data_IF_814047754600
#
_entry.id   IF_814047754600
#
_cell.length_a   1.000
_cell.length_b   1.000
_cell.length_c   1.000
_cell.angle_alpha   90.00
_cell.angle_beta   90.00
_cell.angle_gamma   90.00
#
_symmetry.space_group_name_H-M   'P 1'
#
loop_
_entity.id
_entity.type
_entity.pdbx_description
1 polymer ?
#
# COMPACT_ATOMS: atom_id res chain seq x y z
N UNK A 1 -1.81 -21.72 17.82
CA UNK A 1 -0.55 -20.58 18.11
C UNK A 1 0.46 -20.58 17.29
N UNK A 2 1.31 -19.59 16.87
CA UNK A 2 2.55 -19.69 16.30
C UNK A 2 3.60 -19.54 17.91
N UNK A 3 4.28 -20.66 18.12
CA UNK A 3 5.24 -20.27 18.89
C UNK A 3 6.51 -19.24 18.50
N UNK A 4 7.08 -18.79 19.24
CA UNK A 4 8.28 -17.78 19.69
C UNK A 4 9.60 -18.67 19.07
N UNK A 5 10.27 -17.84 18.44
CA UNK A 5 11.16 -18.83 17.57
C UNK A 5 12.61 -18.15 18.11
N UNK A 6 13.72 -19.16 18.36
CA UNK A 6 15.02 -18.57 18.46
C UNK A 6 15.65 -18.72 17.16
N UNK A 7 16.31 -17.71 16.86
CA UNK A 7 17.23 -17.85 15.60
C UNK A 7 18.64 -17.28 15.91
N UNK A 8 19.61 -17.91 15.19
CA UNK A 8 21.04 -17.71 15.25
C UNK A 8 21.78 -17.36 13.88
N UNK A 9 21.90 -16.07 14.11
CA UNK A 9 22.64 -15.33 12.80
C UNK A 9 23.87 -15.36 12.86
N UNK A 10 24.19 -14.83 11.77
CA UNK A 10 25.83 -14.47 11.26
C UNK A 10 26.10 -13.31 10.27
N UNK A 11 26.81 -12.64 10.92
CA UNK A 11 26.84 -11.27 9.97
C UNK A 11 28.51 -11.87 9.00
N UNK A 12 28.83 -11.23 8.10
CA UNK A 12 30.11 -11.25 7.21
C UNK A 12 31.64 -11.32 7.91
N UNK A 13 31.74 -11.14 9.14
CA UNK A 13 32.71 -11.31 9.85
C UNK A 13 32.77 -12.75 10.65
N UNK A 14 31.48 -13.08 10.70
CA UNK A 14 31.49 -14.22 11.40
C UNK A 14 30.92 -14.26 12.96
N UNK A 15 30.47 -12.94 13.15
CA UNK A 15 30.19 -12.50 14.73
C UNK A 15 28.61 -13.40 14.47
N UNK A 16 28.28 -13.57 16.16
CA UNK A 16 26.90 -14.24 15.76
C UNK A 16 25.78 -13.45 16.80
N UNK A 17 24.93 -13.44 16.41
CA UNK A 17 23.69 -13.10 17.12
C UNK A 17 22.48 -13.89 17.25
N UNK A 18 22.12 -14.02 18.48
CA UNK A 18 20.60 -14.73 18.66
C UNK A 18 19.93 -14.32 19.17
N UNK A 19 18.45 -14.40 18.73
CA UNK A 19 17.72 -13.26 18.79
C UNK A 19 16.06 -14.15 18.88
N UNK A 20 15.57 -13.74 20.03
CA UNK A 20 13.81 -14.34 19.91
C UNK A 20 13.17 -13.51 19.19
N UNK A 21 11.97 -13.89 18.34
CA UNK A 21 10.85 -13.59 17.13
C UNK A 21 10.26 -13.94 18.27
N UNK A 22 9.39 -13.00 18.09
CA UNK A 22 8.08 -13.10 19.75
C UNK A 22 7.25 -11.77 19.19
N UNK A 23 5.99 -11.86 19.71
CA UNK A 23 5.00 -10.90 19.83
C UNK A 23 5.25 -9.98 21.05
N UNK A 24 4.60 -8.87 20.62
CA UNK A 24 5.31 -7.80 22.02
C UNK A 24 4.22 -8.47 23.68
N UNK A 25 5.04 -7.91 24.04
CA UNK A 25 5.18 -7.88 25.96
C UNK A 25 4.81 -6.30 26.56
N UNK A 26 4.15 -6.04 27.77
CA UNK A 26 3.78 -4.67 28.17
C UNK A 26 5.85 -4.91 28.79
N UNK A 27 6.80 -3.82 28.95
CA UNK A 27 7.78 -3.11 28.58
C UNK A 27 8.81 -3.30 27.57
N UNK A 28 8.26 -3.65 26.36
CA UNK A 28 8.79 -3.73 25.20
C UNK A 28 8.67 -2.46 24.20
N UNK A 29 8.11 -0.87 24.79
CA UNK A 29 7.72 0.31 24.25
C UNK A 29 8.76 0.57 24.12
N UNK A 30 9.86 1.12 24.99
CA UNK A 30 11.20 2.17 24.89
C UNK A 30 12.03 1.24 24.02
N UNK A 31 12.01 0.18 24.24
CA UNK A 31 13.04 -0.95 23.16
C UNK A 31 12.83 -0.48 21.74
N UNK A 32 11.50 -0.48 21.60
CA UNK A 32 10.44 -0.33 20.13
C UNK A 32 10.94 1.00 19.19
N UNK A 33 10.58 2.03 20.48
CA UNK A 33 10.92 3.45 20.34
C UNK A 33 12.63 3.54 19.96
N UNK A 34 13.26 2.87 20.66
CA UNK A 34 14.79 2.88 20.27
C UNK A 34 14.87 2.36 19.31
N UNK A 35 14.13 1.62 18.56
CA UNK A 35 14.31 1.17 16.98
C UNK A 35 13.84 2.09 16.31
N UNK A 36 13.13 2.72 16.48
CA UNK A 36 12.29 4.10 15.40
C UNK A 36 13.69 5.03 15.56
N UNK A 37 14.05 5.96 16.67
CA UNK A 37 14.81 6.32 17.28
C UNK A 37 16.55 6.47 16.19
N UNK A 38 16.82 5.08 16.36
CA UNK A 38 18.08 4.98 15.79
C UNK A 38 18.15 5.22 14.40
N UNK A 39 17.25 5.01 13.63
CA UNK A 39 17.00 4.90 12.31
C UNK A 39 16.42 6.35 11.65
N UNK A 40 15.70 6.94 12.43
CA UNK A 40 14.82 7.85 11.99
C UNK A 40 14.89 9.37 12.91
N UNK A 41 15.88 9.49 13.91
CA UNK A 41 15.66 10.29 15.43
C UNK A 41 14.68 10.66 15.60
N UNK A 42 13.87 11.71 15.49
CA UNK A 42 12.76 12.52 15.73
C UNK A 42 11.86 12.71 14.72
N UNK A 43 12.32 11.85 13.35
CA UNK A 43 11.48 12.78 12.13
C UNK A 43 10.73 11.20 11.50
N UNK A 44 10.25 10.36 12.72
CA UNK A 44 9.77 8.93 12.49
C UNK A 44 8.38 10.05 11.88
N UNK A 45 7.50 9.37 10.40
CA UNK A 45 6.45 10.10 9.88
C UNK A 45 5.29 9.73 10.80
N UNK A 46 5.02 8.33 11.27
CA UNK A 46 4.08 7.72 12.21
C UNK A 46 4.45 8.64 13.76
N UNK A 47 3.97 9.86 14.23
CA UNK A 47 4.57 10.51 15.63
C UNK A 47 4.20 9.54 16.71
N UNK A 48 2.81 9.05 16.21
CA UNK A 48 2.51 7.97 17.59
C UNK A 48 3.10 7.68 18.53
N UNK A 49 4.28 6.59 17.77
CA UNK A 49 5.08 5.50 17.54
C UNK A 49 6.19 6.10 18.37
N UNK A 50 6.46 7.36 19.02
CA UNK A 50 7.25 7.79 19.99
C UNK A 50 6.53 7.73 21.28
N UNK A 51 5.54 7.67 21.35
CA UNK A 51 4.63 7.43 22.82
C UNK A 51 4.19 5.93 23.05
N UNK A 52 4.88 5.34 24.62
CA UNK A 52 5.00 3.99 25.01
C UNK A 52 3.59 3.97 25.43
N UNK A 53 2.57 4.90 25.61
CA UNK A 53 1.34 4.88 25.90
C UNK A 53 0.39 3.92 24.51
N UNK A 54 0.57 5.00 23.24
CA UNK A 54 0.00 4.42 22.12
C UNK A 54 0.11 3.10 21.49
N UNK A 55 1.99 2.65 21.74
CA UNK A 55 2.19 1.29 21.42
C UNK A 55 1.71 0.70 22.06
N UNK A 56 1.29 0.54 23.36
CA UNK A 56 0.59 -0.51 24.48
C UNK A 56 -0.96 -0.34 24.47
N UNK A 57 -1.94 0.71 24.29
CA UNK A 57 -2.69 0.85 24.09
C UNK A 57 -3.43 0.02 22.62
N UNK A 58 -2.29 0.44 21.68
CA UNK A 58 -2.85 -0.34 20.02
C UNK A 58 -2.48 -1.97 19.98
N UNK A 59 -1.93 -2.41 21.31
CA UNK A 59 -1.70 -3.70 21.19
C UNK A 59 -2.15 -4.53 22.19
N UNK A 60 -2.90 -3.50 22.66
CA UNK A 60 -4.76 -4.41 23.42
C UNK A 60 -5.58 -4.04 22.31
N UNK A 61 -5.51 -3.26 21.71
CA UNK A 61 -7.07 -3.06 20.93
C UNK A 61 -7.04 -3.95 19.54
N UNK A 62 -5.96 -4.58 19.36
CA UNK A 62 -5.89 -5.73 18.69
C UNK A 62 -5.93 -4.96 16.87
N UNK A 63 -5.56 -3.88 16.77
CA UNK A 63 -5.67 -3.16 15.38
C UNK A 63 -4.20 -3.43 14.81
N UNK A 64 -3.67 -3.29 15.30
CA UNK A 64 -1.76 -3.05 15.25
C UNK A 64 -1.38 -4.26 16.29
N UNK A 65 -0.67 -5.10 15.53
CA UNK A 65 0.06 -6.13 16.50
C UNK A 65 1.52 -5.81 16.12
N UNK A 66 2.14 -5.43 17.21
CA UNK A 66 3.88 -5.35 17.38
C UNK A 66 4.15 -6.90 17.56
N UNK A 67 5.27 -7.00 16.85
CA UNK A 67 6.37 -7.76 16.59
C UNK A 67 7.84 -7.36 17.32
N UNK A 68 8.66 -7.82 18.47
CA UNK A 68 9.72 -7.80 18.93
C UNK A 68 10.81 -8.55 17.98
N UNK A 69 11.72 -8.66 17.94
CA UNK A 69 12.87 -9.44 17.67
C UNK A 69 14.40 -9.08 18.65
N UNK A 70 14.00 -9.94 19.89
CA UNK A 70 14.47 -9.65 21.32
C UNK A 70 16.10 -10.15 21.18
N UNK A 71 17.22 -9.90 21.57
CA UNK A 71 18.71 -10.59 22.00
C UNK A 71 18.32 -11.18 23.27
N UNK A 72 19.69 -12.30 23.53
CA UNK A 72 19.72 -12.67 24.84
C UNK A 72 20.23 -11.85 25.88
N UNK A 73 20.28 -10.08 25.62
CA UNK A 73 20.44 -9.76 27.02
C UNK A 73 19.53 -8.97 26.98
N UNK A 74 18.06 -8.89 26.46
CA UNK A 74 16.90 -8.61 26.56
C UNK A 74 16.15 -7.53 25.74
N UNK A 75 17.57 -6.77 24.67
CA UNK A 75 17.55 -5.86 24.02
C UNK A 75 16.52 -5.73 23.39
N UNK A 76 15.82 -4.63 22.41
CA UNK A 76 14.99 -5.51 21.09
C UNK A 76 16.00 -4.71 19.85
N UNK A 77 16.19 -5.47 19.82
CA UNK A 77 16.94 -5.11 18.11
C UNK A 77 16.11 -4.99 16.82
N UNK A 78 14.93 -5.33 16.57
CA UNK A 78 14.05 -4.91 15.31
C UNK A 78 12.92 -4.99 16.19
N UNK A 79 11.74 -4.52 15.28
CA UNK A 79 10.77 -4.54 15.19
C UNK A 79 9.30 -4.17 14.21
N UNK A 80 8.74 -4.93 13.91
CA UNK A 80 7.80 -4.85 13.04
C UNK A 80 6.22 -4.80 13.54
N UNK A 81 5.28 -4.36 12.41
CA UNK A 81 4.18 -4.39 12.59
C UNK A 81 2.95 -4.91 11.70
N UNK A 82 2.24 -5.61 12.40
CA UNK A 82 1.00 -6.42 11.41
C UNK A 82 -0.10 -5.89 11.97
N UNK A 83 -0.71 -4.66 10.47
CA UNK A 83 -1.65 -3.42 10.07
C UNK A 83 -2.69 -4.17 9.88
N UNK A 84 -4.07 -4.13 10.34
CA UNK A 84 -5.24 -4.29 9.76
C UNK A 84 -6.14 -3.17 9.74
N UNK A 85 -6.37 -2.57 8.18
CA UNK A 85 -7.19 -1.45 8.30
C UNK A 85 -8.34 -1.38 8.56
N UNK A 86 -9.33 -2.55 8.15
CA UNK A 86 -10.73 -2.51 8.52
C UNK A 86 -11.13 -3.64 9.11
N UNK A 87 -11.93 -3.69 10.23
CA UNK A 87 -11.92 -4.80 10.56
C UNK A 87 -12.68 -6.08 10.25
N UNK A 88 -13.71 -5.52 8.58
CA UNK A 88 -14.10 -6.40 7.82
C UNK A 88 -12.64 -7.04 6.78
N UNK A 89 -11.77 -6.46 6.69
CA UNK A 89 -10.79 -6.93 5.38
C UNK A 89 -10.05 -7.99 6.24
N UNK A 90 -10.10 -9.17 5.31
CA UNK A 90 -9.01 -10.41 6.03
C UNK A 90 -7.66 -10.56 5.18
N UNK A 91 -7.17 -9.04 4.72
CA UNK A 91 -6.23 -8.63 4.46
C UNK A 91 -5.09 -8.28 5.59
N UNK A 92 -3.97 -8.41 5.45
CA UNK A 92 -2.84 -7.44 6.44
C UNK A 92 -1.76 -6.56 5.96
N UNK A 93 -1.50 -5.57 6.46
CA UNK A 93 -0.26 -4.69 6.35
C UNK A 93 0.82 -5.56 7.01
N UNK A 94 1.98 -6.05 6.61
CA UNK A 94 3.28 -5.77 7.04
C UNK A 94 4.13 -4.49 7.09
N UNK A 95 4.23 -3.93 8.08
CA UNK A 95 4.85 -2.55 8.00
C UNK A 95 5.81 -2.30 9.12
N UNK A 96 6.57 -1.40 8.34
CA UNK A 96 7.37 -0.41 9.70
C UNK A 96 8.38 -1.57 10.52
N UNK A 97 9.11 -2.52 9.72
CA UNK A 97 10.22 -3.54 10.04
C UNK A 97 11.34 -2.63 10.13
N UNK A 98 11.85 -2.60 11.81
CA UNK A 98 13.02 -1.30 11.92
C UNK A 98 13.60 -2.09 12.32
N UNK A 99 15.21 -2.08 12.48
CA UNK A 99 16.46 -2.77 13.19
C UNK A 99 17.39 -1.93 13.33
N UNK A 100 17.60 -1.93 15.00
CA UNK A 100 18.63 -0.97 15.77
C UNK A 100 20.12 -1.12 14.36
N UNK A 101 20.85 0.04 14.31
CA UNK A 101 21.75 0.05 13.44
C UNK A 101 23.09 -1.16 14.05
N UNK A 102 23.48 -1.26 14.94
CA UNK A 102 24.18 -2.01 15.36
C UNK A 102 24.22 -3.22 15.27
N UNK A 103 22.79 -3.85 15.02
CA UNK A 103 22.13 -5.47 14.54
C UNK A 103 22.02 -5.52 13.42
N UNK A 104 22.14 -4.43 12.19
CA UNK A 104 22.22 -4.83 11.20
C UNK A 104 23.60 -5.41 10.40
N UNK A 105 23.10 -6.20 9.03
CA UNK A 105 24.18 -6.91 8.75
C UNK A 105 24.46 -8.60 9.14
N UNK A 106 23.45 -9.02 10.02
CA UNK A 106 23.77 -10.54 10.70
C UNK A 106 22.03 -11.13 9.90
N UNK A 107 21.64 -10.44 9.06
CA UNK A 107 20.52 -11.06 7.97
C UNK A 107 19.12 -10.98 8.65
N UNK A 108 18.93 -10.49 10.39
CA UNK A 108 17.62 -10.78 10.53
C UNK A 108 16.44 -10.36 10.14
N UNK A 109 16.50 -9.44 9.06
CA UNK A 109 15.28 -9.03 8.22
C UNK A 109 14.16 -9.96 7.78
N UNK A 110 14.74 -11.11 6.96
CA UNK A 110 14.36 -12.02 6.08
C UNK A 110 13.30 -13.54 7.47
N UNK A 111 13.92 -13.60 8.08
CA UNK A 111 13.38 -14.53 9.36
C UNK A 111 12.33 -13.89 9.83
N UNK A 112 12.69 -12.81 10.26
CA UNK A 112 11.65 -11.86 10.82
C UNK A 112 10.35 -11.61 10.58
N UNK A 113 10.34 -11.20 8.95
CA UNK A 113 9.79 -10.97 8.19
C UNK A 113 8.57 -12.33 7.95
N UNK A 114 9.42 -13.80 7.59
CA UNK A 114 8.84 -15.04 7.78
C UNK A 114 7.87 -15.27 8.65
N UNK A 115 8.78 -14.91 9.81
CA UNK A 115 8.01 -15.24 11.20
C UNK A 115 6.55 -14.05 11.25
N UNK A 116 6.48 -13.18 10.83
CA UNK A 116 5.33 -12.01 10.86
C UNK A 116 4.52 -12.73 9.77
N UNK A 117 4.62 -13.67 8.49
CA UNK A 117 3.97 -14.24 7.69
C UNK A 117 3.15 -15.90 8.17
N UNK A 118 4.03 -16.40 8.83
CA UNK A 118 3.37 -17.25 9.77
C UNK A 118 2.45 -16.89 10.75
N UNK A 119 2.95 -15.67 11.40
CA UNK A 119 1.55 -15.81 12.36
C UNK A 119 0.23 -15.17 11.36
N UNK A 120 0.32 -14.39 10.10
CA UNK A 120 -1.08 -13.83 9.13
C UNK A 120 -1.53 -15.26 8.98
N UNK A 121 -0.64 -16.27 8.66
CA UNK A 121 -1.30 -17.45 7.89
C UNK A 121 -2.47 -18.55 9.25
N UNK A 122 -1.29 -18.74 10.49
CA UNK A 122 -1.95 -19.01 12.07
C UNK A 122 -2.97 -18.53 12.39
N UNK A 123 -3.48 -17.09 11.87
CA UNK A 123 -4.62 -15.98 11.86
C UNK A 123 -5.54 -15.94 11.08
N UNK A 124 -5.05 -17.34 9.98
CA UNK A 124 -6.56 -17.33 8.77
C UNK A 124 -6.40 -15.89 8.29
N UNK A 125 -5.52 -14.97 8.24
CA UNK A 125 -5.84 -13.84 7.04
C UNK A 125 -5.70 -14.37 5.46
N UNK A 126 -5.92 -13.92 4.84
CA UNK A 126 -6.45 -14.48 3.30
C UNK A 126 -5.28 -13.75 2.47
N UNK A 127 -4.70 -12.62 2.69
CA UNK A 127 -3.27 -11.92 2.07
C UNK A 127 -2.56 -11.26 3.05
N UNK A 128 -1.45 -11.22 2.95
CA UNK A 128 -0.30 -10.47 3.45
C UNK A 128 -0.07 -9.03 2.43
N UNK A 129 0.23 -7.78 2.95
CA UNK A 129 1.01 -6.83 1.85
C UNK A 129 1.76 -5.86 1.99
N UNK A 130 2.55 -5.28 1.65
CA UNK A 130 3.39 -4.56 2.29
C UNK A 130 3.32 -3.08 1.20
N UNK A 131 3.72 -1.91 1.31
CA UNK A 131 3.78 -0.70 1.14
C UNK A 131 5.45 -0.38 0.87
N UNK A 132 6.37 -0.73 0.10
CA UNK A 132 7.82 -0.40 0.43
C UNK A 132 7.73 1.00 -0.36
N UNK A 133 8.80 1.84 -0.02
CA UNK A 133 9.01 2.80 -0.71
C UNK A 133 9.88 2.91 -1.62
N UNK A 134 9.68 3.83 -2.72
CA UNK A 134 9.80 4.05 -4.43
C UNK A 134 11.17 4.52 -4.39
N UNK A 135 12.20 5.18 -3.80
CA UNK A 135 13.35 5.82 -3.48
C UNK A 135 14.62 4.30 -3.16
N UNK A 136 14.17 3.38 -2.59
CA UNK A 136 15.32 2.84 -2.60
C UNK A 136 14.70 1.21 -3.34
N UNK A 137 15.08 -0.09 -3.50
CA UNK A 137 14.75 -1.11 -4.02
C UNK A 137 14.42 -2.10 -2.87
N UNK A 138 15.74 -1.98 -2.26
CA UNK A 138 16.23 -2.78 -1.08
C UNK A 138 15.25 -3.88 -0.44
N UNK A 139 13.82 -3.32 0.17
CA UNK A 139 12.79 -4.08 0.73
C UNK A 139 12.16 -4.44 -0.29
N UNK A 140 12.12 -3.75 -1.72
CA UNK A 140 11.06 -4.68 -2.68
C UNK A 140 11.23 -5.73 -3.28
N UNK A 141 13.18 -6.01 -3.29
CA UNK A 141 13.57 -7.38 -3.61
C UNK A 141 13.80 -8.25 -2.55
N UNK A 142 13.45 -8.17 -1.52
CA UNK A 142 13.80 -8.63 0.15
C UNK A 142 11.83 -9.33 -0.16
N UNK A 143 10.99 -8.52 -0.11
CA UNK A 143 9.59 -8.81 -0.35
C UNK A 143 9.33 -10.11 -1.42
N UNK A 144 9.75 -9.19 -2.46
CA UNK A 144 9.97 -10.50 -4.00
C UNK A 144 10.56 -11.84 -3.63
N UNK A 145 11.14 -12.18 -2.70
CA UNK A 145 12.32 -13.26 -2.07
C UNK A 145 11.47 -13.86 -1.32
N UNK A 146 10.59 -13.38 -0.49
CA UNK A 146 9.48 -13.61 0.44
C UNK A 146 8.29 -14.26 -0.25
N UNK A 147 7.97 -14.22 -1.55
CA UNK A 147 6.79 -14.24 -2.12
C UNK A 147 6.20 -13.94 -2.41
N UNK A 148 5.97 -12.28 -2.11
CA UNK A 148 5.02 -10.92 -2.48
C UNK A 148 5.25 -10.56 -4.49
N UNK A 149 4.00 -10.71 -4.93
CA UNK A 149 3.87 -9.93 -6.25
C UNK A 149 3.73 -8.46 -6.30
N UNK A 150 4.37 -8.18 -7.44
CA UNK A 150 3.86 -6.58 -7.30
C UNK A 150 2.32 -6.61 -8.00
N UNK A 151 2.43 -5.14 -7.78
CA UNK A 151 0.51 -5.26 -8.04
C UNK A 151 0.20 -3.67 -8.47
N UNK A 152 0.81 -2.44 -7.79
CA UNK A 152 0.52 -1.62 -8.34
C UNK A 152 1.59 -0.34 -7.51
N UNK A 153 1.22 1.02 -7.72
CA UNK A 153 1.80 1.89 -6.55
C UNK A 153 0.34 2.72 -6.45
N UNK A 154 0.92 3.56 -4.76
CA UNK A 154 -0.24 4.47 -3.83
C UNK A 154 1.03 5.82 -4.87
N UNK A 155 0.52 6.44 -5.53
CA UNK A 155 1.77 7.32 -5.92
C UNK A 155 1.08 9.06 -4.23
N UNK A 156 2.36 9.36 -4.68
CA UNK A 156 2.42 10.89 -3.66
C UNK A 156 1.66 10.81 -2.21
N UNK A 157 2.02 10.03 -1.69
CA UNK A 157 1.56 9.76 -0.31
C UNK A 157 1.73 10.85 0.66
N UNK A 158 3.12 10.64 0.95
CA UNK A 158 3.84 11.61 2.36
C UNK A 158 4.81 12.51 1.51
N UNK A 159 4.75 13.93 2.30
CA UNK A 159 5.20 15.14 2.01
C UNK A 159 7.01 14.47 2.49
N UNK A 160 7.55 14.79 1.27
CA UNK A 160 9.11 15.18 1.89
C UNK A 160 9.98 15.68 2.67
N UNK A 161 9.24 16.61 2.90
CA UNK A 161 10.00 18.19 3.61
C UNK A 161 9.38 17.37 4.77
N UNK A 162 8.65 16.75 5.52
CA UNK A 162 8.36 16.16 6.55
C UNK A 162 8.97 14.45 7.16
N UNK A 163 9.92 14.14 6.05
CA UNK A 163 10.57 12.50 6.11
C UNK A 163 11.69 12.78 5.79
N UNK A 164 12.62 13.01 6.80
CA UNK A 164 14.24 12.67 6.56
C UNK A 164 14.68 13.24 5.51
N UNK A 165 16.18 13.87 5.86
CA UNK A 165 17.23 14.40 5.54
C UNK A 165 17.93 13.75 4.52
N UNK A 166 17.53 12.49 4.19
CA UNK A 166 18.07 11.66 3.12
C UNK A 166 17.76 11.46 1.66
N UNK A 167 17.14 12.26 0.99
CA UNK A 167 16.64 12.34 -0.11
C UNK A 167 17.05 13.22 -0.75
N UNK A 168 17.89 14.17 -0.64
CA UNK A 168 18.11 15.60 -1.25
C UNK A 168 18.26 15.47 -2.71
N UNK A 169 18.21 14.39 -3.61
CA UNK A 169 18.70 14.56 -5.09
C UNK A 169 17.56 14.13 -5.98
N UNK A 170 16.21 14.34 -5.20
CA UNK A 170 15.07 13.98 -6.09
C UNK A 170 14.16 15.16 -6.65
N UNK A 171 13.70 15.36 -7.62
CA UNK A 171 12.82 16.15 -8.39
C UNK A 171 10.83 15.92 -7.85
N UNK A 172 10.89 14.81 -7.29
CA UNK A 172 9.92 14.71 -6.47
C UNK A 172 9.48 15.58 -4.98
N UNK A 173 8.35 16.13 -5.00
CA UNK A 173 8.40 16.91 -3.66
C UNK A 173 7.46 15.77 -2.53
N UNK A 174 6.83 14.89 -3.16
CA UNK A 174 6.29 14.12 -2.34
C UNK A 174 6.95 12.66 -2.50
N UNK A 175 6.77 11.90 -1.51
CA UNK A 175 7.00 10.29 -1.59
C UNK A 175 5.94 9.28 -2.43
N UNK A 176 5.76 8.15 -3.00
CA UNK A 176 5.45 6.94 -3.47
C UNK A 176 5.75 5.91 -2.82
N UNK A 177 4.87 4.98 -2.77
CA UNK A 177 5.46 3.54 -2.38
C UNK A 177 4.98 2.57 -3.56
N UNK A 178 5.21 1.49 -3.79
CA UNK A 178 5.39 0.42 -4.40
C UNK A 178 3.42 -0.69 -3.57
N UNK A 179 3.07 -1.28 -4.33
CA UNK A 179 1.91 -2.12 -3.65
C UNK A 179 2.54 -3.44 -3.72
N UNK A 180 3.11 -4.74 -3.02
CA UNK A 180 3.25 -5.98 -3.42
C UNK A 180 2.37 -6.81 -2.25
N UNK A 181 1.93 -7.92 -2.86
CA UNK A 181 1.08 -8.82 -1.95
C UNK A 181 1.23 -9.94 -2.27
N UNK A 182 0.77 -10.88 -1.22
CA UNK A 182 0.83 -12.17 -1.04
C UNK A 182 -0.46 -12.51 -0.69
N UNK A 183 -0.97 -13.95 -1.81
CA UNK A 183 -2.28 -14.72 -1.36
C UNK A 183 -1.53 -15.48 -0.23
N UNK A 184 -2.25 -15.88 0.87
CA UNK A 184 -1.88 -16.71 1.73
C UNK A 184 -2.87 -17.82 2.03
N UNK A 185 -4.07 -17.71 1.58
CA UNK A 185 -5.05 -18.78 1.03
C UNK A 185 -5.63 -19.02 -0.42
N UNK A 186 -6.27 -19.94 -0.79
CA UNK A 186 -7.05 -20.36 -2.59
C UNK A 186 -7.62 -19.61 -2.65
N UNK A 187 -7.82 -18.26 -3.53
CA UNK A 187 -8.75 -17.53 -3.86
C UNK A 187 -9.38 -17.24 -5.07
N UNK A 188 -10.69 -16.98 -5.38
CA UNK A 188 -11.27 -16.38 -6.27
C UNK A 188 -11.28 -14.95 -6.64
N UNK A 189 -11.68 -14.21 -7.20
CA UNK A 189 -11.46 -13.22 -7.17
C UNK A 189 -12.66 -12.71 -7.99
N UNK A 190 -12.95 -14.01 -8.36
CA UNK A 190 -14.64 -14.05 -9.47
C UNK A 190 -14.70 -12.66 -10.27
N UNK A 191 -15.14 -12.14 -11.00
CA UNK A 191 -15.62 -11.04 -12.06
C UNK A 191 -15.23 -9.97 -11.91
N UNK A 192 -13.99 -9.55 -12.87
CA UNK A 192 -13.44 -8.33 -12.76
C UNK A 192 -14.19 -6.91 -13.69
N UNK A 193 -14.65 -6.11 -13.76
CA UNK A 193 -15.24 -5.05 -14.09
C UNK A 193 -14.12 -4.08 -14.30
N UNK A 194 -13.34 -4.23 -15.25
CA UNK A 194 -12.30 -3.46 -15.65
C UNK A 194 -11.68 -2.89 -17.04
N UNK A 195 -11.84 -1.96 -16.99
CA UNK A 195 -11.36 -1.23 -18.86
C UNK A 195 -10.14 -1.93 -19.44
N UNK A 196 -10.75 -2.29 -20.74
CA UNK A 196 -10.27 -2.98 -21.22
C UNK A 196 -8.59 -3.03 -21.45
N UNK A 197 -8.29 -1.63 -21.77
CA UNK A 197 -7.12 -1.41 -21.57
C UNK A 197 -6.05 -1.67 -20.60
N UNK A 198 -7.01 -2.17 -19.15
CA UNK A 198 -6.17 -2.82 -18.14
C UNK A 198 -6.09 -4.17 -17.34
N UNK A 199 -6.99 -4.90 -18.68
CA UNK A 199 -6.99 -6.18 -18.52
C UNK A 199 -6.17 -6.87 -18.82
N UNK A 200 -5.07 -6.53 -19.12
CA UNK A 200 -3.74 -7.33 -19.63
C UNK A 200 -3.12 -7.19 -18.62
N UNK A 201 -3.09 -5.92 -17.99
CA UNK A 201 -2.07 -5.76 -16.90
C UNK A 201 -2.73 -6.28 -15.60
N UNK A 202 -3.55 -6.49 -15.50
CA UNK A 202 -4.35 -7.06 -14.03
C UNK A 202 -4.05 -8.58 -14.42
N UNK A 203 -4.31 -8.67 -15.94
CA UNK A 203 -4.74 -10.76 -15.44
C UNK A 203 -2.73 -11.04 -15.41
N UNK A 204 -1.99 -10.07 -15.59
CA UNK A 204 -0.44 -10.32 -15.30
C UNK A 204 -0.42 -10.65 -13.88
N UNK A 205 -1.11 -9.32 -12.86
CA UNK A 205 -1.02 -9.65 -11.30
C UNK A 205 -1.34 -10.46 -10.80
N UNK A 206 -2.92 -10.46 -11.06
CA UNK A 206 -3.18 -12.31 -10.83
C UNK A 206 -2.73 -13.48 -10.89
N UNK A 207 -2.24 -13.78 -12.43
CA UNK A 207 -1.44 -14.91 -12.29
C UNK A 207 -0.38 -14.89 -11.53
N UNK A 208 0.30 -13.91 -11.35
CA UNK A 208 1.85 -13.98 -10.81
C UNK A 208 1.18 -14.13 -9.27
N UNK A 209 -0.04 -14.09 -8.48
CA UNK A 209 -0.51 -14.59 -7.45
C UNK A 209 -1.14 -15.83 -7.29
N UNK A 210 -1.13 -16.30 -8.60
CA UNK A 210 -2.17 -17.81 -8.27
C UNK A 210 -3.62 -17.55 -8.15
N UNK A 211 -4.27 -16.56 -8.17
CA UNK A 211 -5.53 -16.52 -8.21
C UNK A 211 -6.66 -16.57 -9.52
N UNK A 212 -7.55 -17.22 -9.32
CA UNK A 212 -8.77 -17.28 -10.04
C UNK A 212 -8.94 -15.81 -10.30
N UNK A 213 -9.64 -15.29 -11.77
CA UNK A 213 -10.18 -14.50 -11.95
C UNK A 213 -10.89 -14.51 -13.04
N UNK A 214 -12.18 -13.79 -13.89
CA UNK A 214 -12.35 -13.80 -14.81
C UNK A 214 -12.80 -12.20 -15.59
N UNK A 215 -12.45 -11.61 -16.63
CA UNK A 215 -12.51 -10.19 -17.03
C UNK A 215 -14.19 -10.15 -17.41
N UNK A 216 -15.62 -9.30 -17.31
CA UNK A 216 -16.54 -9.35 -17.82
C UNK A 216 -16.26 -9.26 -19.46
N UNK A 217 -17.38 -9.50 -20.16
CA UNK A 217 -17.30 -9.09 -21.67
C UNK A 217 -17.48 -7.94 -21.97
N UNK A 218 -17.73 -7.14 -22.76
CA UNK A 218 -17.24 -5.85 -23.33
C UNK A 218 -19.50 -5.83 -23.58
N UNK A 219 -19.91 -6.65 -24.21
CA UNK A 219 -21.67 -6.59 -24.74
C UNK A 219 -22.13 -6.22 -23.33
N UNK A 220 -22.16 -7.10 -21.82
CA UNK A 220 -22.67 -6.82 -21.16
C UNK A 220 -22.45 -5.11 -20.43
N UNK A 221 -21.73 -4.40 -20.63
CA UNK A 221 -21.48 -2.54 -20.12
C UNK A 221 -22.55 -2.21 -21.07
N UNK A 222 -22.40 -2.18 -22.37
CA UNK A 222 -23.76 -1.53 -23.32
C UNK A 222 -25.33 -1.93 -22.72
N UNK A 223 -25.59 -2.91 -22.29
CA UNK A 223 -26.84 -3.51 -21.70
C UNK A 223 -27.48 -2.87 -20.54
N UNK A 224 -26.26 -2.18 -19.39
CA UNK A 224 -26.84 -2.09 -18.98
C UNK A 224 -26.93 -1.31 -18.40
N UNK A 225 -28.20 0.25 -18.39
CA UNK A 225 -29.07 1.53 -18.11
C UNK A 225 -28.07 1.69 -16.82
N UNK A 226 -28.54 3.31 -16.83
CA UNK A 226 -28.53 3.76 -15.97
C UNK A 226 -29.53 3.57 -14.89
N UNK A 227 -30.47 2.91 -15.78
CA UNK A 227 -32.01 2.20 -14.76
C UNK A 227 -31.65 1.04 -13.60
N UNK A 228 -30.24 0.70 -13.54
CA UNK A 228 -30.05 -0.92 -12.73
C UNK A 228 -28.80 -0.34 -12.12
N UNK A 229 -28.17 0.94 -12.09
CA UNK A 229 -27.48 1.83 -10.94
C UNK A 229 -28.26 1.92 -9.40
N UNK A 230 -27.98 1.35 -8.25
CA UNK A 230 -28.20 2.10 -7.07
C UNK A 230 -28.32 3.70 -6.95
N UNK A 231 -29.24 4.12 -6.41
CA UNK A 231 -29.63 5.71 -6.17
C UNK A 231 -28.29 6.03 -5.28
N UNK A 232 -27.21 5.86 -4.52
CA UNK A 232 -26.02 6.01 -3.48
C UNK A 232 -25.04 5.20 -3.69
N UNK A 233 -24.18 5.96 -3.74
CA UNK A 233 -22.39 5.07 -3.81
C UNK A 233 -22.09 4.79 -2.35
N UNK A 234 -21.99 3.57 -1.90
CA UNK A 234 -21.29 3.12 -1.08
C UNK A 234 -20.09 3.83 -1.07
N UNK A 235 -19.38 4.95 -0.55
CA UNK A 235 -17.85 5.77 -0.59
C UNK A 235 -17.35 6.10 1.19
N UNK A 236 -15.91 5.78 1.27
CA UNK A 236 -15.83 6.41 2.32
C UNK A 236 -14.36 6.92 2.12
N UNK A 237 -13.84 8.05 2.51
CA UNK A 237 -12.99 8.81 2.75
C UNK A 237 -12.14 9.17 3.92
N UNK A 238 -10.62 9.27 3.69
CA UNK A 238 -9.65 10.02 4.77
C UNK A 238 -8.96 10.95 4.16
N UNK A 239 -9.09 12.17 4.78
CA UNK A 239 -7.95 13.28 4.20
C UNK A 239 -6.57 13.41 5.10
N UNK A 240 -5.45 12.73 4.99
CA UNK A 240 -4.57 13.09 5.46
C UNK A 240 -3.79 14.67 5.77
N UNK A 241 -4.10 15.86 6.50
CA UNK A 241 -4.05 16.65 5.86
C UNK A 241 -2.25 17.48 6.19
N UNK A 242 -1.50 16.60 6.93
CA UNK A 242 -0.18 16.45 7.40
C UNK A 242 0.81 16.25 6.37
N UNK A 243 0.15 14.78 5.38
CA UNK A 243 0.54 14.54 3.93
C UNK A 243 0.23 14.81 2.84
N UNK A 244 -0.76 16.25 3.12
CA UNK A 244 -1.84 16.33 1.93
C UNK A 244 -2.12 15.18 1.21
N UNK A 245 -2.80 13.98 1.36
CA UNK A 245 -3.01 12.86 1.01
C UNK A 245 -4.56 12.77 0.71
N UNK A 246 -5.80 12.82 0.14
CA UNK A 246 -7.11 12.58 -0.17
C UNK A 246 -7.04 10.89 -0.14
N UNK A 247 -7.51 9.92 0.71
CA UNK A 247 -7.58 8.87 0.17
C UNK A 247 -9.29 8.54 0.15
N UNK A 248 -9.52 8.10 -0.96
CA UNK A 248 -11.13 7.36 -1.49
C UNK A 248 -11.24 6.02 -1.60
N UNK A 249 -12.32 5.65 -1.28
CA UNK A 249 -12.66 4.19 -1.54
C UNK A 249 -13.58 4.03 -1.68
N UNK A 250 -14.12 3.48 -2.72
CA UNK A 250 -15.43 3.49 -3.21
C UNK A 250 -15.59 1.90 -3.62
N UNK A 251 -17.20 1.22 -2.91
CA UNK A 251 -17.55 -0.03 -2.37
C UNK A 251 -18.70 -0.47 -3.64
N UNK A 252 -18.83 0.40 -3.88
CA UNK A 252 -20.26 0.51 -4.91
C UNK A 252 -20.18 2.04 -5.59
N UNK A 253 -21.01 1.51 -6.75
CA UNK A 253 -20.95 3.39 -7.55
C UNK A 253 -22.53 2.98 -7.30
N UNK A 254 -23.17 4.47 -6.97
CA UNK A 254 -24.45 4.64 -7.41
C UNK A 254 -24.48 5.93 -8.50
N UNK A 255 -25.71 6.66 -9.11
CA UNK A 255 -26.26 7.35 -9.81
C UNK A 255 -25.50 8.98 -9.16
N UNK A 256 -25.23 8.77 -8.09
CA UNK A 256 -24.60 10.17 -7.01
C UNK A 256 -23.30 10.20 -7.25
N UNK A 257 -22.39 8.91 -7.81
CA UNK A 257 -21.33 8.81 -7.40
C UNK A 257 -20.13 10.23 -8.46
N UNK A 258 -20.89 10.77 -9.05
CA UNK A 258 -19.91 11.86 -9.58
C UNK A 258 -20.17 13.65 -9.14
N UNK A 259 -21.45 13.15 -8.35
CA UNK A 259 -21.55 14.83 -7.44
C UNK A 259 -20.99 14.41 -6.23
N UNK A 260 -20.80 13.06 -5.55
CA UNK A 260 -20.32 12.78 -4.26
C UNK A 260 -18.57 13.31 -4.69
N UNK A 261 -18.16 12.66 -5.64
CA UNK A 261 -16.69 12.48 -5.91
C UNK A 261 -16.57 14.48 -6.33
N UNK A 262 -17.35 15.12 -6.41
CA UNK A 262 -17.12 16.72 -7.01
C UNK A 262 -17.06 17.42 -5.47
N UNK A 263 -17.73 16.86 -4.96
CA UNK A 263 -18.41 17.75 -3.46
C UNK A 263 -17.02 17.45 -2.44
N UNK A 264 -16.37 16.37 -3.04
CA UNK A 264 -15.16 16.14 -1.80
C UNK A 264 -13.95 16.63 -2.46
N UNK A 265 -13.94 17.01 -3.68
CA UNK A 265 -13.28 17.64 -4.04
C UNK A 265 -12.94 19.19 -4.19
N UNK A 266 -14.27 19.68 -3.79
CA UNK A 266 -14.51 21.28 -3.23
C UNK A 266 -14.38 21.15 -2.01
N UNK A 267 -14.19 19.88 -1.04
CA UNK A 267 -14.23 20.41 0.79
C UNK A 267 -12.61 20.17 0.17
N UNK A 268 -12.06 19.26 -0.56
CA UNK A 268 -10.50 18.87 -0.30
C UNK A 268 -9.64 18.84 -1.74
N UNK A 269 -9.83 20.07 -2.23
CA UNK A 269 -9.22 21.15 -3.18
C UNK A 269 -7.74 20.07 -3.59
N UNK A 270 -7.80 19.77 -5.03
CA UNK A 270 -6.09 19.12 -5.41
C UNK A 270 -5.18 20.63 -5.80
N UNK A 271 -4.88 21.14 -4.91
CA UNK A 271 -4.16 22.05 -5.18
C UNK A 271 -2.91 22.52 -4.31
N UNK A 272 -1.66 23.13 -4.84
CA UNK A 272 -0.72 22.56 -4.10
C UNK A 272 0.25 21.57 -4.02
N UNK A 273 0.03 21.20 -2.68
CA UNK A 273 0.58 19.83 -2.64
C UNK A 273 -0.81 18.65 -2.49
N UNK A 274 -1.83 18.92 -2.59
CA UNK A 274 -2.98 17.83 -2.63
C UNK A 274 -3.24 16.90 -3.36
N UNK A 275 -2.71 16.04 -3.24
CA UNK A 275 -3.12 14.81 -4.16
C UNK A 275 -4.23 13.74 -3.59
N UNK A 276 -4.77 13.08 -4.60
CA UNK A 276 -5.76 11.64 -4.27
C UNK A 276 -5.66 10.58 -4.48
N UNK A 277 -5.65 9.48 -3.91
CA UNK A 277 -6.04 8.42 -3.62
C UNK A 277 -6.84 7.94 -4.10
N UNK A 278 -7.37 6.71 -5.03
CA UNK A 278 -9.01 6.33 -4.94
C UNK A 278 -8.40 4.44 -5.58
N UNK A 279 -9.47 4.14 -4.86
CA UNK A 279 -9.71 2.38 -4.47
C UNK A 279 -11.01 2.35 -5.26
N UNK A 280 -11.22 2.04 -6.50
CA UNK A 280 -12.22 1.43 -7.23
C UNK A 280 -12.71 -0.18 -7.04
N UNK A 281 -13.76 -0.34 -6.17
CA UNK A 281 -14.06 -1.85 -6.47
C UNK A 281 -14.24 -2.38 -7.82
N UNK A 282 -13.24 -3.19 -8.10
CA UNK A 282 -13.62 -4.18 -9.33
C UNK A 282 -14.77 -5.39 -9.82
N UNK A 283 -14.94 -5.56 -8.54
CA UNK A 283 -16.13 -6.36 -8.46
C UNK A 283 -17.50 -5.55 -8.77
N UNK A 284 -17.60 -3.99 -8.61
CA UNK A 284 -19.37 -3.74 -9.12
C UNK A 284 -19.32 -3.66 -10.44
N UNK A 285 -19.81 -4.41 -11.06
CA UNK A 285 -20.21 -3.81 -12.66
C UNK A 285 -20.54 -2.78 -13.33
N UNK A 286 -20.14 -1.31 -12.24
CA UNK A 286 -20.38 -0.25 -13.22
C UNK A 286 -19.31 0.46 -12.63
N UNK A 287 -17.55 -0.41 -12.14
CA UNK A 287 -16.65 0.22 -12.16
C UNK A 287 -15.93 1.07 -13.46
N UNK A 288 -16.35 0.47 -14.76
CA UNK A 288 -15.94 0.55 -15.66
C UNK A 288 -16.62 2.05 -15.91
N UNK A 289 -17.81 2.71 -15.80
CA UNK A 289 -18.32 3.68 -16.07
C UNK A 289 -17.96 4.52 -15.14
N UNK A 290 -17.82 3.77 -13.56
CA UNK A 290 -17.35 5.18 -12.73
C UNK A 290 -15.66 5.63 -13.10
N UNK A 291 -14.80 4.42 -13.76
CA UNK A 291 -13.50 5.11 -14.27
C UNK A 291 -13.48 6.02 -15.64
N UNK A 292 -14.74 5.93 -16.54
CA UNK A 292 -14.68 6.82 -17.58
C UNK A 292 -14.87 8.09 -16.68
N UNK A 293 -15.61 8.51 -15.87
CA UNK A 293 -15.85 9.97 -14.54
C UNK A 293 -15.00 10.14 -14.41
N UNK A 294 -13.75 9.43 -13.83
CA UNK A 294 -12.26 9.61 -13.06
C UNK A 294 -11.41 9.93 -13.93
N UNK A 295 -11.40 9.39 -15.08
CA UNK A 295 -10.22 9.70 -15.91
C UNK A 295 -10.70 10.97 -16.74
N UNK A 296 -11.74 11.36 -16.93
CA UNK A 296 -12.36 13.02 -17.06
C UNK A 296 -11.87 13.81 -15.96
N UNK A 297 -11.93 13.29 -14.89
CA UNK A 297 -11.40 14.39 -13.61
C UNK A 297 -9.55 14.37 -13.48
N UNK A 298 -9.29 13.52 -14.44
CA UNK A 298 -7.73 13.27 -13.90
C UNK A 298 -7.09 12.85 -13.12
N UNK A 299 -7.86 11.85 -12.94
CA UNK A 299 -7.48 10.20 -12.83
C UNK A 299 -6.86 9.51 -13.18
N UNK A 300 -5.85 8.97 -12.89
CA UNK A 300 -5.41 7.68 -14.03
C UNK A 300 -4.83 6.48 -13.33
N UNK A 301 -4.58 5.02 -14.19
CA UNK A 301 -3.99 4.01 -13.32
C UNK A 301 -3.07 4.36 -12.64
N UNK A 302 -2.77 3.35 -11.71
CA UNK A 302 -1.64 3.14 -10.95
C UNK A 302 -1.58 1.92 -10.36
N UNK A 303 -2.57 0.82 -10.70
CA UNK A 303 -2.26 -0.87 -10.29
C UNK A 303 -3.36 -1.09 -10.17
N UNK A 304 -3.24 -2.52 -8.90
CA UNK A 304 -4.21 -3.26 -8.04
C UNK A 304 -4.12 -3.09 -7.23
N UNK A 305 -4.98 -3.18 -5.99
CA UNK A 305 -4.88 -3.58 -4.68
C UNK A 305 -5.74 -4.81 -4.57
N UNK A 306 -5.47 -6.21 -4.93
CA UNK A 306 -6.29 -7.10 -5.28
C UNK A 306 -6.37 -7.71 -3.45
N UNK A 307 -7.28 -8.87 -3.59
CA UNK A 307 -7.50 -9.73 -2.30
C UNK A 307 -7.94 -8.91 -0.95
N UNK A 308 -8.48 -7.71 -1.04
CA UNK A 308 -9.16 -7.08 0.23
C UNK A 308 -10.53 -7.53 0.67
N UNK A 309 -10.42 -8.99 1.26
CA UNK A 309 -11.44 -9.20 1.79
C UNK A 309 -12.39 -10.33 0.13
N UNK A 310 -13.26 -9.97 -0.06
CA UNK A 310 -14.22 -10.29 -1.00
C UNK A 310 -13.90 -9.08 -2.25
N UNK A 311 -13.02 -8.46 -2.59
CA UNK A 311 -13.39 -6.98 -3.31
C UNK A 311 -11.81 -7.10 -3.54
N UNK A 312 -11.83 -6.49 -5.09
CA UNK A 312 -10.76 -6.18 -5.87
C UNK A 312 -10.77 -5.02 -6.21
N UNK A 313 -9.27 -4.31 -5.63
CA UNK A 313 -9.51 -2.69 -6.11
C UNK A 313 -8.87 -2.36 -7.17
N UNK A 314 -8.87 -1.90 -7.99
CA UNK A 314 -8.04 -0.43 -9.01
C UNK A 314 -7.24 0.49 -8.40
N UNK A 315 -6.39 0.41 -8.38
CA UNK A 315 -5.78 2.17 -7.91
C UNK A 315 -6.09 3.31 -8.71
N UNK A 316 -6.58 4.16 -8.23
CA UNK A 316 -6.15 5.41 -9.45
C UNK A 316 -5.56 6.19 -8.52
N UNK A 317 -5.16 7.45 -9.46
CA UNK A 317 -4.27 8.41 -8.14
C UNK A 317 -4.94 9.72 -9.62
N UNK A 318 -5.26 11.19 -8.51
CA UNK A 318 -5.12 12.25 -9.20
C UNK A 318 -3.92 13.14 -8.77
N UNK A 319 -2.85 13.52 -9.05
CA UNK A 319 -1.61 14.54 -8.44
C UNK A 319 -2.32 15.65 -8.43
N UNK A 320 -3.02 15.96 -8.94
CA UNK A 320 -3.32 17.81 -8.65
C UNK A 320 -2.82 18.23 -9.31
N UNK A 321 -2.18 19.18 -9.29
CA UNK A 321 -1.00 20.06 -9.64
C UNK A 321 0.64 19.64 -8.90
N UNK A 322 0.71 18.54 -8.53
CA UNK A 322 1.94 17.70 -8.23
C UNK A 322 2.58 17.23 -9.29
N UNK A 323 3.68 17.69 -9.80
CA UNK A 323 4.75 16.57 -10.58
C UNK A 323 5.38 15.91 -10.37
N UNK A 324 4.98 14.50 -10.83
CA UNK A 324 5.47 13.10 -10.82
C UNK A 324 6.80 12.83 -11.65
N UNK A 325 7.96 12.72 -11.13
CA UNK A 325 9.02 12.15 -12.18
C UNK A 325 9.28 11.23 -12.01
N UNK A 326 8.49 10.36 -12.94
CA UNK A 326 9.11 8.48 -12.63
C UNK A 326 10.82 8.30 -12.53
N UNK A 327 11.61 8.95 -13.44
CA UNK A 327 12.62 8.61 -13.26
C UNK A 327 13.49 8.61 -11.87
N UNK A 328 12.85 9.48 -11.17
CA UNK A 328 13.65 9.15 -9.69
C UNK A 328 13.41 8.00 -8.90
N UNK A 329 12.31 7.31 -9.97
CA UNK A 329 11.53 6.23 -8.57
C UNK A 329 12.68 5.37 -8.89
N UNK A 330 13.73 4.39 -8.00
CA UNK A 330 14.09 3.53 -7.43
C UNK A 330 13.14 1.76 -7.15
N UNK A 331 13.15 1.05 -8.55
CA UNK A 331 12.21 0.14 -7.89
C UNK A 331 12.98 -1.19 -8.53
N UNK A 332 12.59 -2.27 -7.74
CA UNK A 332 13.52 -3.62 -8.26
C UNK A 332 12.79 -3.94 -10.31
N UNK A 333 13.18 -5.02 -10.51
CA UNK A 333 13.03 -5.54 -11.94
C UNK A 333 11.52 -5.86 -12.09
N UNK A 334 10.92 -6.50 -10.84
CA UNK A 334 9.69 -6.81 -10.99
C UNK A 334 8.22 -5.97 -11.04
N UNK A 335 8.91 -4.41 -10.72
CA UNK A 335 8.42 -3.13 -10.82
C UNK A 335 8.86 -2.69 -12.22
N UNK A 336 9.41 -2.87 -12.75
CA UNK A 336 9.85 -2.35 -14.16
C UNK A 336 9.02 -2.20 -15.00
N UNK A 337 7.97 -3.26 -16.08
CA UNK A 337 7.14 -2.84 -16.59
C UNK A 337 5.99 -2.16 -16.34
N UNK A 338 5.70 -2.22 -14.69
CA UNK A 338 4.51 -1.85 -14.20
C UNK A 338 4.70 -0.37 -14.30
N UNK A 339 6.05 0.22 -13.51
CA UNK A 339 6.19 1.14 -13.33
C UNK A 339 6.18 2.16 -15.28
N UNK A 340 6.90 1.43 -16.21
CA UNK A 340 6.69 1.89 -17.33
C UNK A 340 5.14 2.04 -17.73
N UNK A 341 4.26 1.18 -17.68
CA UNK A 341 2.68 1.12 -17.69
C UNK A 341 1.80 2.65 -17.20
N UNK A 342 2.36 2.54 -15.64
CA UNK A 342 1.53 3.80 -14.79
C UNK A 342 2.50 4.85 -15.39
N UNK A 343 3.25 5.13 -16.09
CA UNK A 343 4.10 6.42 -16.75
C UNK A 343 3.07 6.69 -17.66
N UNK A 344 2.65 5.87 -19.06
CA UNK A 344 2.46 5.61 -19.70
C UNK A 344 0.94 6.56 -19.51
N UNK A 345 -0.28 5.50 -18.38
CA UNK A 345 -1.06 6.52 -17.92
C UNK A 345 -1.46 7.73 -17.70
N UNK A 346 0.13 7.87 -17.21
CA UNK A 346 0.16 9.68 -16.32
C UNK A 346 0.21 10.74 -17.44
N UNK A 347 1.30 10.26 -18.47
CA UNK A 347 1.25 11.04 -19.53
C UNK A 347 -0.28 11.34 -20.66
N UNK A 348 -0.83 10.11 -20.68
CA UNK A 348 -2.35 10.08 -21.44
C UNK A 348 -3.00 10.84 -20.66
N UNK A 349 -3.07 11.36 -19.25
CA UNK A 349 -4.15 11.09 -18.40
C UNK A 349 -4.10 13.33 -18.48
N UNK A 350 -2.32 13.58 -18.88
CA UNK A 350 -1.74 15.02 -18.76
C UNK A 350 -2.22 15.57 -20.33
N UNK A 351 -2.09 14.77 -21.22
CA UNK A 351 -2.60 15.14 -22.83
C UNK A 351 -4.16 15.59 -22.46
N UNK A 352 -4.89 15.07 -21.85
CA UNK A 352 -6.29 14.70 -21.63
C UNK A 352 -7.16 15.94 -20.95
N UNK A 353 -6.33 16.32 -20.29
CA UNK A 353 -6.43 17.42 -18.90
C UNK A 353 -5.85 18.89 -19.69
N UNK A 354 -4.78 18.99 -20.48
CA UNK A 354 -4.60 19.77 -21.33
C UNK A 354 -4.90 20.19 -22.83
N UNK A 355 -5.63 19.27 -23.79
CA UNK A 355 -6.03 18.85 -24.82
C UNK A 355 -7.43 19.41 -24.84
N UNK A 356 -7.91 19.83 -23.89
CA UNK A 356 -9.64 20.15 -23.93
C UNK A 356 -9.21 22.15 -23.46
N UNK A 357 -8.21 22.49 -23.46
CA UNK A 357 -7.67 23.62 -23.78
C UNK A 357 -7.25 24.65 -24.95
N UNK A 358 -7.67 23.66 -25.83
CA UNK A 358 -7.05 23.50 -27.85
C UNK A 358 -8.16 24.18 -28.30
N UNK A 359 -9.06 23.82 -27.95
CA UNK A 359 -10.37 23.63 -28.77
C UNK A 359 -11.84 24.74 -28.64
N UNK A 360 -11.35 26.08 -27.87
CA UNK A 360 -11.78 26.39 -26.99
C UNK A 360 -12.01 28.43 -27.82
#
# INVERSE_FOLDING_TARGET
>A
MVKERKVKLKNKNGDTLLVLLREYRKGDEEGMIACIRDEYGETYFKRDFYDPEYIKSESDNHHIKFLAAQTEDKEIAGMMILKQFYPEESMCEIASQIFRKKYRGYGLALPFFQYGLELLKARNYSAAYCLPVTFHHITQVLLYRSGLRAAGFILNVFDLDKIIHSYENGRNTKHSQAIQIMALDKRDAGTLYLPVEHQKFAGMVYESLGVNFSFHKEKMISEWGESDMPDYSDMTFSNDAVQSNLEIRVLLVGRDFKKRLLNLHRQFPLCRKQTASLFLNCNDCHAVKAYEILKKMGYFFTGLKPLCSEKEYMVLHNPGKVQIYFDDYMVSSEFASLLLYVKYCYERSQNMVFGLGKDG
#
